data_IF_589440190227
#
_entry.id   IF_589440190227
#
_cell.length_a   1.000
_cell.length_b   1.000
_cell.length_c   1.000
_cell.angle_alpha   90.00
_cell.angle_beta   90.00
_cell.angle_gamma   90.00
#
_symmetry.space_group_name_H-M   'P 1'
#
loop_
_entity.id
_entity.type
_entity.pdbx_description
1 polymer ?
#
# COMPACT_ATOMS: atom_id res chain seq x y z
N UNK A 1 -10.87 29.40 -24.69
CA UNK A 1 -9.38 29.81 -25.42
C UNK A 1 -9.13 28.16 -25.32
N UNK A 2 -9.24 26.98 -25.40
CA UNK A 2 -9.10 25.51 -25.31
C UNK A 2 -7.57 25.11 -25.62
N UNK A 3 -6.86 25.03 -24.11
CA UNK A 3 -5.17 24.56 -24.78
C UNK A 3 -5.86 22.99 -24.06
N UNK A 4 -6.06 22.02 -25.47
CA UNK A 4 -5.64 20.58 -25.73
C UNK A 4 -4.33 20.57 -25.33
N UNK A 5 -4.04 19.80 -24.23
CA UNK A 5 -2.56 18.86 -23.71
C UNK A 5 -3.10 17.35 -24.35
N UNK A 6 -1.79 17.21 -25.19
CA UNK A 6 -1.61 16.10 -25.87
C UNK A 6 -1.40 14.84 -25.28
N UNK A 7 -2.26 13.67 -25.22
CA UNK A 7 -2.00 12.69 -24.30
C UNK A 7 -1.32 11.98 -25.49
N UNK A 8 -0.08 12.00 -25.23
CA UNK A 8 0.50 10.66 -25.86
C UNK A 8 -0.10 9.31 -25.59
N UNK A 9 -0.85 9.17 -26.36
CA UNK A 9 -1.22 7.39 -26.24
C UNK A 9 -0.61 6.47 -26.71
N UNK A 10 0.50 5.70 -26.29
CA UNK A 10 1.11 4.64 -26.59
C UNK A 10 -0.02 3.76 -26.87
N UNK A 11 -0.33 3.77 -27.73
CA UNK A 11 -0.97 2.69 -28.58
C UNK A 11 -0.50 1.52 -28.44
N UNK A 12 -0.80 0.34 -28.07
CA UNK A 12 -0.60 -1.05 -28.12
C UNK A 12 -1.70 -1.16 -28.48
N UNK A 13 -0.89 -1.27 -30.17
CA UNK A 13 -1.75 -2.27 -31.60
C UNK A 13 -2.05 -3.41 -31.56
N UNK A 14 -3.10 -3.99 -31.63
CA UNK A 14 -3.30 -5.56 -31.33
C UNK A 14 -4.10 -5.38 -33.29
N UNK A 15 -3.29 -6.10 -34.04
CA UNK A 15 -2.96 -6.68 -35.42
C UNK A 15 -3.80 -6.45 -36.48
N UNK A 16 -4.49 -5.38 -36.71
CA UNK A 16 -5.15 -5.16 -37.81
C UNK A 16 -5.90 -3.42 -37.95
N UNK A 17 -5.25 -2.94 -37.46
CA UNK A 17 -5.76 -2.06 -37.61
C UNK A 17 -3.99 -0.79 -37.75
N UNK A 18 -3.09 -1.65 -38.44
CA UNK A 18 -1.94 -0.40 -38.80
C UNK A 18 -2.72 0.54 -40.04
N UNK A 19 -2.91 1.55 -39.86
CA UNK A 19 -3.16 2.84 -40.59
C UNK A 19 -1.30 2.66 -41.13
N UNK A 20 -0.86 2.66 -41.70
CA UNK A 20 0.68 2.98 -41.88
C UNK A 20 0.57 4.47 -41.67
N UNK A 21 1.17 4.79 -40.86
CA UNK A 21 1.67 6.20 -40.36
C UNK A 21 2.81 6.70 -41.19
N UNK A 22 2.57 7.29 -41.84
CA UNK A 22 3.59 7.69 -43.25
C UNK A 22 4.45 8.22 -42.18
N UNK A 23 5.78 7.21 -42.33
CA UNK A 23 6.88 7.73 -41.87
C UNK A 23 7.81 8.61 -42.16
N UNK A 24 7.29 9.11 -43.49
CA UNK A 24 8.37 10.15 -44.61
C UNK A 24 7.78 11.53 -43.87
N UNK A 25 7.14 11.41 -42.84
CA UNK A 25 6.84 12.87 -42.05
C UNK A 25 7.18 13.27 -40.51
N UNK A 26 7.83 12.27 -39.80
CA UNK A 26 8.53 11.85 -38.99
C UNK A 26 10.02 12.54 -38.96
N UNK A 27 10.28 13.60 -38.15
CA UNK A 27 11.75 14.55 -38.41
C UNK A 27 12.64 13.31 -37.58
N UNK A 28 13.23 12.49 -37.49
CA UNK A 28 13.91 11.35 -37.74
C UNK A 28 15.13 11.10 -37.32
N UNK A 29 16.13 10.92 -36.31
CA UNK A 29 17.82 11.07 -36.43
C UNK A 29 18.58 9.76 -36.76
N UNK A 30 17.64 8.47 -36.60
CA UNK A 30 17.65 6.85 -36.95
C UNK A 30 16.80 5.88 -37.13
N UNK A 31 16.45 5.44 -38.05
CA UNK A 31 15.56 4.30 -38.71
C UNK A 31 16.30 2.67 -38.10
N UNK A 32 15.36 1.83 -37.49
CA UNK A 32 15.93 0.67 -36.92
C UNK A 32 15.20 -0.40 -37.83
N UNK A 33 14.95 -0.58 -38.48
CA UNK A 33 13.63 -1.51 -39.23
C UNK A 33 12.42 -0.61 -39.25
N UNK A 34 11.18 -0.81 -38.87
CA UNK A 34 9.89 0.08 -38.24
C UNK A 34 10.01 0.88 -37.11
N UNK A 35 11.11 0.97 -36.54
CA UNK A 35 11.10 1.80 -35.34
C UNK A 35 11.94 3.17 -35.63
N UNK A 36 11.68 4.38 -35.26
CA UNK A 36 12.51 5.43 -35.66
C UNK A 36 12.85 6.36 -34.27
N UNK A 37 13.92 6.31 -34.40
CA UNK A 37 14.28 7.50 -32.88
C UNK A 37 14.17 9.06 -33.86
N UNK A 38 12.97 9.70 -32.94
CA UNK A 38 12.51 11.27 -33.05
C UNK A 38 14.13 11.57 -32.56
N UNK A 39 13.93 12.97 -33.53
CA UNK A 39 14.92 13.90 -33.56
C UNK A 39 14.63 14.98 -31.94
N UNK A 40 13.30 14.98 -31.66
CA UNK A 40 12.82 15.15 -29.94
C UNK A 40 13.41 13.98 -29.25
N UNK A 41 13.14 12.92 -29.14
CA UNK A 41 14.25 12.02 -28.35
C UNK A 41 15.32 11.88 -28.12
N UNK A 42 16.24 12.21 -29.06
CA UNK A 42 17.22 12.70 -29.29
C UNK A 42 17.89 13.88 -28.49
N UNK A 43 17.27 15.47 -29.18
CA UNK A 43 17.71 16.31 -28.31
C UNK A 43 17.14 16.37 -26.73
N UNK A 44 16.14 15.45 -26.36
CA UNK A 44 15.88 15.71 -24.91
C UNK A 44 17.27 14.47 -23.91
N UNK A 45 17.47 13.53 -24.82
CA UNK A 45 18.81 13.02 -24.23
C UNK A 45 19.87 13.89 -24.65
N UNK A 46 20.35 14.78 -25.24
CA UNK A 46 21.53 15.02 -24.91
C UNK A 46 21.32 16.19 -24.01
N UNK A 47 19.76 17.30 -24.23
CA UNK A 47 19.82 18.04 -22.80
C UNK A 47 20.25 17.27 -21.35
N UNK A 48 19.40 15.87 -21.17
CA UNK A 48 19.55 15.14 -19.98
C UNK A 48 21.00 15.52 -19.87
N UNK A 49 21.67 15.04 -20.45
CA UNK A 49 23.52 15.12 -20.57
C UNK A 49 24.31 16.04 -20.55
N UNK A 50 23.65 17.18 -20.87
CA UNK A 50 24.14 18.45 -20.74
C UNK A 50 23.58 18.72 -19.35
N UNK A 51 22.44 18.28 -18.97
CA UNK A 51 22.26 18.58 -17.40
C UNK A 51 23.32 17.90 -16.28
N UNK A 52 23.71 16.51 -16.85
CA UNK A 52 24.54 15.63 -15.68
C UNK A 52 25.94 16.16 -16.26
N UNK A 53 26.60 17.06 -16.83
CA UNK A 53 28.01 17.68 -17.11
C UNK A 53 28.24 18.74 -15.98
N UNK A 54 26.93 18.95 -15.48
CA UNK A 54 27.14 19.94 -13.98
C UNK A 54 28.22 19.30 -12.84
N UNK A 55 28.23 17.85 -13.44
CA UNK A 55 28.95 16.69 -12.50
C UNK A 55 30.12 16.50 -12.88
N UNK A 56 30.43 16.98 -13.99
CA UNK A 56 32.00 16.45 -14.74
C UNK A 56 32.29 15.01 -15.05
N UNK A 57 31.14 13.91 -14.98
CA UNK A 57 31.41 12.39 -15.79
C UNK A 57 30.98 12.48 -17.30
N UNK A 58 31.04 12.51 -18.19
CA UNK A 58 30.63 11.88 -19.63
C UNK A 58 31.88 13.03 -20.63
N UNK A 59 31.86 12.13 -21.50
CA UNK A 59 32.78 12.45 -22.80
C UNK A 59 31.48 12.13 -23.68
N UNK A 60 31.04 12.94 -24.28
CA UNK A 60 29.96 13.36 -24.96
C UNK A 60 29.73 14.61 -26.48
N UNK A 61 31.04 13.16 -27.39
CA UNK A 61 30.46 13.36 -28.78
C UNK A 61 28.99 13.08 -29.11
N UNK A 62 28.25 14.08 -30.03
CA UNK A 62 27.02 13.76 -30.70
C UNK A 62 26.68 12.53 -31.25
N UNK A 63 27.82 12.28 -32.04
CA UNK A 63 27.91 11.15 -32.86
C UNK A 63 28.09 9.83 -31.85
N UNK A 64 28.34 10.14 -30.64
CA UNK A 64 28.53 8.64 -30.20
C UNK A 64 27.45 8.51 -28.94
N UNK A 65 26.45 9.41 -29.18
CA UNK A 65 25.43 9.36 -28.23
C UNK A 65 24.12 8.61 -29.28
N UNK A 66 24.31 9.05 -30.14
CA UNK A 66 22.99 8.48 -31.24
C UNK A 66 23.82 6.97 -31.66
N UNK A 67 24.80 6.80 -31.56
CA UNK A 67 25.14 5.23 -31.93
C UNK A 67 24.44 4.64 -30.66
N UNK A 68 24.98 5.12 -29.37
CA UNK A 68 24.78 4.90 -27.72
C UNK A 68 23.05 4.64 -27.88
N UNK A 69 22.25 5.68 -28.47
CA UNK A 69 20.93 5.17 -28.56
C UNK A 69 20.39 3.92 -29.48
N UNK A 70 20.79 4.16 -30.43
CA UNK A 70 21.01 2.74 -31.86
C UNK A 70 21.04 1.25 -30.97
N UNK A 71 21.83 1.14 -30.36
CA UNK A 71 22.43 0.23 -29.84
C UNK A 71 21.17 -0.26 -28.54
N UNK A 72 20.94 1.03 -27.57
CA UNK A 72 19.99 0.76 -26.51
C UNK A 72 18.79 0.66 -27.34
N UNK A 73 18.73 0.51 -28.32
CA UNK A 73 16.83 0.59 -28.80
C UNK A 73 17.29 -0.80 -29.77
N UNK A 74 18.38 -1.41 -30.39
CA UNK A 74 18.60 -2.79 -31.00
C UNK A 74 18.77 -3.93 -29.69
N UNK A 75 19.09 -3.35 -28.69
CA UNK A 75 18.90 -4.29 -27.44
C UNK A 75 17.62 -4.14 -26.91
N UNK A 76 16.57 -3.08 -26.90
CA UNK A 76 15.45 -3.33 -26.56
C UNK A 76 14.57 -3.99 -27.38
N UNK A 77 14.93 -4.12 -28.94
CA UNK A 77 14.38 -5.18 -29.95
C UNK A 77 14.35 -6.57 -29.65
N UNK A 78 15.42 -6.59 -29.30
CA UNK A 78 16.03 -8.16 -29.67
C UNK A 78 15.20 -8.74 -27.97
N UNK A 79 15.50 -7.51 -27.07
CA UNK A 79 14.41 -8.58 -25.69
C UNK A 79 13.00 -8.77 -25.78
N UNK A 80 12.76 -7.97 -26.85
CA UNK A 80 10.99 -8.12 -27.47
C UNK A 80 11.37 -9.47 -28.24
N UNK A 81 11.70 -9.60 -29.22
CA UNK A 81 11.95 -10.82 -29.77
C UNK A 81 12.24 -12.12 -29.28
N UNK A 82 12.78 -11.54 -27.97
CA UNK A 82 13.03 -13.41 -27.08
C UNK A 82 11.94 -13.17 -26.01
N UNK A 83 10.72 -12.34 -26.10
CA UNK A 83 9.71 -12.41 -24.97
C UNK A 83 10.32 -12.29 -24.13
N UNK A 84 11.08 -11.30 -23.61
CA UNK A 84 11.02 -11.01 -22.21
C UNK A 84 10.03 -10.48 -20.96
N UNK A 85 9.23 -9.54 -22.03
CA UNK A 85 8.21 -9.06 -21.61
C UNK A 85 7.22 -10.47 -21.02
N UNK A 86 6.93 -11.19 -22.06
CA UNK A 86 6.15 -12.43 -21.41
C UNK A 86 6.85 -13.31 -20.29
N UNK A 87 8.02 -13.15 -20.42
CA UNK A 87 8.91 -14.77 -19.45
C UNK A 87 9.63 -14.06 -18.66
N UNK A 88 9.69 -12.60 -18.38
CA UNK A 88 10.92 -12.33 -17.14
C UNK A 88 10.02 -11.78 -16.25
N UNK A 89 9.84 -12.36 -15.31
CA UNK A 89 8.70 -11.28 -14.03
C UNK A 89 9.29 -10.17 -13.24
N UNK A 90 10.58 -10.12 -13.68
CA UNK A 90 11.27 -8.66 -13.14
C UNK A 90 10.75 -7.33 -14.21
N UNK A 91 11.05 -7.87 -15.27
CA UNK A 91 10.19 -7.18 -16.36
C UNK A 91 9.39 -6.40 -16.18
N UNK A 92 8.47 -7.57 -16.17
CA UNK A 92 6.65 -7.86 -16.08
C UNK A 92 6.90 -6.27 -14.84
N UNK A 93 7.36 -7.34 -14.03
CA UNK A 93 6.68 -6.27 -12.57
C UNK A 93 7.15 -4.56 -12.77
N UNK A 94 8.26 -4.29 -13.15
CA UNK A 94 9.24 -3.09 -13.78
C UNK A 94 7.83 -2.28 -14.63
N UNK A 95 7.61 -2.98 -15.63
CA UNK A 95 6.12 -2.55 -16.50
C UNK A 95 5.22 -1.88 -15.47
N UNK A 96 4.35 -3.25 -15.44
CA UNK A 96 3.67 -2.82 -14.31
C UNK A 96 3.89 -1.37 -13.00
N UNK A 97 4.69 -1.62 -12.35
CA UNK A 97 4.95 -0.53 -11.40
C UNK A 97 4.92 1.04 -12.10
N UNK A 98 5.81 1.04 -13.18
CA UNK A 98 5.88 2.59 -14.25
C UNK A 98 4.55 2.34 -14.60
N UNK A 99 3.89 1.77 -14.94
CA UNK A 99 2.77 1.82 -15.14
C UNK A 99 1.52 2.99 -14.34
N UNK A 100 1.71 1.71 -12.75
CA UNK A 100 1.23 2.57 -11.71
C UNK A 100 1.43 3.62 -11.86
N UNK A 101 3.50 4.16 -11.54
CA UNK A 101 3.12 4.81 -11.04
C UNK A 101 2.97 6.23 -12.01
N UNK A 102 2.94 6.36 -13.12
CA UNK A 102 2.51 7.20 -14.79
C UNK A 102 1.06 7.68 -13.88
N UNK A 103 0.14 6.35 -13.52
CA UNK A 103 -1.70 6.82 -13.31
C UNK A 103 -1.28 7.65 -12.36
N UNK A 104 -0.87 7.21 -10.81
CA UNK A 104 -0.86 7.89 -9.62
C UNK A 104 -0.32 9.57 -9.72
N UNK A 105 0.52 9.75 -10.55
CA UNK A 105 1.50 10.73 -11.11
C UNK A 105 0.12 12.18 -11.64
N UNK A 106 -0.66 11.71 -11.87
CA UNK A 106 -1.85 12.20 -12.26
C UNK A 106 -2.30 13.28 -11.00
N UNK A 107 -2.62 12.77 -9.99
CA UNK A 107 -2.57 12.92 -8.74
C UNK A 107 -2.37 14.69 -8.04
N UNK A 108 -0.57 14.02 -8.74
CA UNK A 108 -0.14 16.03 -8.45
C UNK A 108 -0.53 17.30 -9.07
N UNK A 109 -1.29 16.94 -10.15
CA UNK A 109 -1.91 18.08 -10.85
C UNK A 109 -3.44 18.51 -10.27
N UNK A 110 -3.35 17.84 -9.40
CA UNK A 110 -5.07 17.65 -8.60
C UNK A 110 -5.58 19.22 -7.67
N UNK A 111 -6.21 20.15 -7.90
CA UNK A 111 -6.11 21.03 -7.00
C UNK A 111 -7.17 20.65 -5.75
N UNK A 112 -6.62 19.79 -4.79
CA UNK A 112 -6.70 19.63 -3.51
C UNK A 112 -7.38 21.13 -2.90
N UNK A 113 -8.94 20.99 -2.32
CA UNK A 113 -9.20 22.28 -1.70
C UNK A 113 -9.23 21.87 0.21
N UNK A 114 -9.39 22.44 0.65
CA UNK A 114 -9.07 22.27 2.19
C UNK A 114 -10.55 22.06 2.31
N UNK A 115 -11.67 22.37 1.55
CA UNK A 115 -13.44 21.77 1.60
C UNK A 115 -12.67 19.88 1.75
N UNK A 116 -12.16 19.53 0.77
CA UNK A 116 -12.15 17.98 -0.01
C UNK A 116 -11.81 17.23 1.34
N UNK A 117 -10.40 17.95 2.26
CA UNK A 117 -9.71 17.20 3.12
C UNK A 117 -10.43 17.41 4.04
N UNK A 118 -11.07 18.35 4.37
CA UNK A 118 -11.81 18.36 5.72
C UNK A 118 -13.35 17.45 5.61
N UNK A 119 -13.64 17.08 4.30
CA UNK A 119 -14.85 16.45 3.78
C UNK A 119 -14.34 14.53 3.77
N UNK A 120 -13.07 14.62 3.84
CA UNK A 120 -12.57 13.31 3.94
C UNK A 120 -12.41 13.07 5.33
N UNK A 121 -11.42 14.22 6.19
CA UNK A 121 -11.11 13.40 7.52
C UNK A 121 -12.54 13.49 8.24
N UNK A 122 -13.85 14.04 7.59
CA UNK A 122 -14.87 13.73 8.18
C UNK A 122 -15.58 12.71 7.90
N UNK A 123 -15.06 12.05 6.61
CA UNK A 123 -15.73 10.65 6.28
C UNK A 123 -15.44 9.49 7.09
N UNK A 124 -13.86 9.67 7.32
CA UNK A 124 -12.62 8.80 7.51
C UNK A 124 -11.96 8.88 9.29
N UNK A 125 -12.72 9.65 9.92
CA UNK A 125 -12.02 9.95 11.44
C UNK A 125 -11.32 8.69 12.09
N UNK A 126 -11.59 7.76 12.01
CA UNK A 126 -11.25 6.14 12.08
C UNK A 126 -9.81 5.94 12.09
N UNK A 127 -9.43 6.37 10.82
CA UNK A 127 -7.73 6.57 10.14
C UNK A 127 -6.81 7.30 10.43
N UNK A 128 -7.70 8.18 11.10
CA UNK A 128 -6.36 9.58 11.80
C UNK A 128 -6.86 9.26 13.43
N UNK A 129 -7.46 8.44 13.99
CA UNK A 129 -7.73 7.80 15.23
C UNK A 129 -6.86 6.80 16.00
N UNK A 130 -5.51 6.86 16.64
CA UNK A 130 -5.13 6.33 17.66
C UNK A 130 -5.55 4.98 17.97
N UNK A 131 -4.94 3.98 17.72
CA UNK A 131 -5.36 2.82 18.16
C UNK A 131 -5.32 3.09 19.72
N UNK A 132 -6.40 2.32 20.52
CA UNK A 132 -6.31 2.40 21.80
C UNK A 132 -5.35 1.66 22.37
N UNK A 133 -4.65 2.00 23.58
CA UNK A 133 -4.08 0.97 24.62
C UNK A 133 -4.36 0.83 25.95
N UNK A 134 -4.08 -0.65 26.22
CA UNK A 134 -4.33 -1.40 27.16
C UNK A 134 -2.92 -1.93 28.16
N UNK A 135 -3.00 -2.20 29.14
CA UNK A 135 -2.12 -2.53 29.66
C UNK A 135 -3.19 -3.91 30.65
N UNK A 136 -3.23 -4.86 29.82
CA UNK A 136 -4.09 -6.05 29.52
C UNK A 136 -3.28 -7.53 30.77
N UNK A 137 -3.75 -7.79 32.00
CA UNK A 137 -3.73 -8.92 32.75
C UNK A 137 -4.84 -9.99 31.61
N UNK A 138 -3.97 -11.30 31.55
CA UNK A 138 -4.20 -12.54 31.08
C UNK A 138 -4.05 -13.28 32.21
N UNK A 139 -4.91 -14.25 32.40
CA UNK A 139 -5.12 -15.66 32.97
C UNK A 139 -5.11 -16.53 32.07
N UNK A 140 -4.75 -17.90 31.63
CA UNK A 140 -4.98 -18.85 31.15
C UNK A 140 -5.25 -20.19 32.25
N UNK A 141 -6.18 -21.34 31.90
CA UNK A 141 -6.30 -22.05 32.88
C UNK A 141 -6.42 -23.48 31.49
N UNK A 142 -5.98 -24.74 31.66
CA UNK A 142 -6.66 -25.48 30.77
C UNK A 142 -8.06 -26.12 31.08
N UNK A 143 -8.85 -25.96 29.91
CA UNK A 143 -9.97 -26.51 29.70
C UNK A 143 -10.77 -27.49 30.34
N UNK A 144 -9.75 -28.07 31.60
CA UNK A 144 -10.38 -29.25 32.45
C UNK A 144 -10.66 -28.38 33.57
N UNK A 145 -10.05 -27.65 33.94
CA UNK A 145 -10.13 -26.36 35.14
C UNK A 145 -10.81 -25.39 35.22
N UNK A 146 -11.96 -25.77 35.07
CA UNK A 146 -13.12 -24.65 34.87
C UNK A 146 -13.30 -24.25 36.28
N UNK A 147 -13.58 -25.13 37.70
CA UNK A 147 -13.16 -24.19 39.21
C UNK A 147 -12.41 -23.81 39.26
N UNK A 148 -11.29 -23.96 38.46
CA UNK A 148 -10.00 -23.07 39.10
C UNK A 148 -10.15 -21.35 38.24
N UNK A 149 -10.54 -21.64 37.48
CA UNK A 149 -10.74 -20.57 36.83
C UNK A 149 -12.20 -19.51 37.26
N UNK A 150 -13.07 -20.10 38.05
CA UNK A 150 -14.00 -19.20 38.74
C UNK A 150 -13.32 -18.82 39.84
N UNK A 151 -12.47 -19.48 40.60
CA UNK A 151 -12.43 -19.03 41.99
C UNK A 151 -11.20 -18.06 41.26
N UNK A 152 -10.25 -18.46 40.59
CA UNK A 152 -9.34 -17.32 39.88
C UNK A 152 -10.26 -15.76 40.00
N UNK A 153 -11.51 -16.35 38.75
CA UNK A 153 -12.26 -14.89 38.55
C UNK A 153 -12.77 -14.13 39.95
N UNK A 154 -13.25 -15.03 40.87
CA UNK A 154 -13.88 -14.37 41.82
C UNK A 154 -12.79 -13.90 42.88
N UNK A 155 -11.56 -14.18 43.21
CA UNK A 155 -10.34 -13.45 43.51
C UNK A 155 -9.82 -12.22 42.60
N UNK A 156 -10.14 -12.03 41.69
CA UNK A 156 -9.85 -11.10 40.90
C UNK A 156 -10.92 -9.64 41.53
N UNK A 157 -12.07 -10.02 40.90
CA UNK A 157 -13.20 -9.41 41.13
C UNK A 157 -13.11 -8.66 43.00
N UNK A 158 -12.77 -9.92 43.45
CA UNK A 158 -12.29 -8.94 45.13
C UNK A 158 -10.80 -8.31 45.13
N UNK A 159 -9.86 -8.13 44.03
CA UNK A 159 -8.95 -7.48 44.62
C UNK A 159 -7.52 -8.24 44.96
N UNK A 160 -7.74 -9.38 45.00
CA UNK A 160 -6.83 -10.57 45.44
C UNK A 160 -5.69 -11.07 43.73
N UNK A 161 -5.00 -10.17 43.88
CA UNK A 161 -4.72 -10.16 41.92
C UNK A 161 -3.28 -11.80 42.09
N UNK A 162 -2.55 -11.75 43.31
CA UNK A 162 -1.60 -12.47 43.38
C UNK A 162 -2.57 -13.86 43.75
N UNK A 163 -3.59 -14.26 44.66
CA UNK A 163 -4.00 -15.22 44.82
C UNK A 163 -4.74 -15.94 43.46
N UNK A 164 -4.98 -15.05 42.51
CA UNK A 164 -5.47 -15.40 41.10
C UNK A 164 -4.71 -16.25 40.01
N UNK A 165 -3.41 -15.17 40.66
CA UNK A 165 -2.55 -15.54 39.74
C UNK A 165 -1.66 -17.63 40.08
N UNK A 166 -1.71 -17.68 41.36
CA UNK A 166 -1.46 -18.81 41.68
C UNK A 166 -2.12 -19.96 41.40
N UNK A 167 -3.28 -19.29 40.89
CA UNK A 167 -4.41 -20.93 40.53
C UNK A 167 -3.91 -20.93 38.60
N UNK A 168 -3.46 -19.78 37.78
CA UNK A 168 -3.31 -19.91 36.81
C UNK A 168 -2.28 -20.34 36.24
N UNK A 169 -2.62 -20.76 34.94
CA UNK A 169 -1.47 -21.91 34.35
C UNK A 169 0.45 -20.83 33.69
N UNK A 170 1.47 -21.16 33.98
CA UNK A 170 2.35 -20.15 33.78
C UNK A 170 2.38 -20.60 32.11
N UNK A 171 2.33 -19.49 31.08
CA UNK A 171 2.43 -19.47 29.84
C UNK A 171 3.94 -18.61 29.54
N UNK A 172 4.21 -19.56 28.20
CA UNK A 172 5.37 -19.95 27.45
C UNK A 172 5.48 -18.30 26.67
N UNK A 173 4.67 -17.57 26.63
CA UNK A 173 4.17 -16.27 26.06
C UNK A 173 3.76 -15.52 26.79
N UNK A 174 3.99 -14.72 27.40
CA UNK A 174 2.90 -13.89 28.80
C UNK A 174 3.02 -12.56 28.07
N UNK A 175 1.85 -11.81 28.08
CA UNK A 175 1.60 -10.41 27.95
C UNK A 175 2.67 -9.90 28.71
N UNK A 176 2.95 -8.84 28.33
CA UNK A 176 4.14 -8.07 28.98
C UNK A 176 2.93 -7.04 29.61
N UNK A 177 3.49 -6.78 31.10
CA UNK A 177 2.99 -5.73 31.83
C UNK A 177 2.90 -4.02 31.91
N UNK A 178 2.86 -3.68 30.41
CA UNK A 178 2.80 -2.44 30.30
C UNK A 178 1.97 -2.14 29.28
N UNK A 179 1.49 -0.72 29.31
CA UNK A 179 0.76 -0.24 28.23
C UNK A 179 0.85 -0.17 26.68
N UNK A 180 0.23 -1.09 25.90
CA UNK A 180 0.54 -1.84 24.49
C UNK A 180 -0.68 -1.41 23.61
N UNK A 181 -0.40 -0.55 22.53
CA UNK A 181 -1.29 -0.64 21.64
C UNK A 181 -2.34 -2.11 21.47
N UNK A 182 -3.54 -1.75 20.46
CA UNK A 182 -4.28 -2.73 20.61
C UNK A 182 -3.79 -3.94 19.37
N UNK A 183 -3.23 -3.69 18.68
CA UNK A 183 -2.68 -4.48 17.73
C UNK A 183 -1.96 -5.31 17.98
N UNK A 184 -0.73 -4.37 19.07
CA UNK A 184 0.50 -5.26 19.34
C UNK A 184 -0.11 -6.60 20.61
N UNK A 185 -1.16 -6.25 21.41
CA UNK A 185 -2.19 -6.99 22.01
C UNK A 185 -2.66 -8.21 20.98
N UNK A 186 -2.93 -7.69 20.10
CA UNK A 186 -3.77 -8.94 18.98
C UNK A 186 -2.83 -9.97 18.40
N UNK A 187 -1.05 -9.54 18.38
CA UNK A 187 -0.35 -10.40 18.08
C UNK A 187 -0.16 -11.53 19.10
N UNK A 188 -0.03 -10.89 20.74
CA UNK A 188 0.51 -12.02 21.79
C UNK A 188 -1.45 -12.88 21.98
N UNK A 189 -2.42 -12.81 21.58
CA UNK A 189 -3.35 -13.38 22.38
C UNK A 189 -4.72 -13.30 21.23
N UNK A 190 -4.37 -12.93 19.83
CA UNK A 190 -5.19 -13.05 18.77
C UNK A 190 -6.54 -11.94 18.69
N UNK A 191 -7.38 -12.03 17.57
CA UNK A 191 -8.34 -10.83 17.69
C UNK A 191 -9.64 -11.47 18.63
N UNK A 192 -10.02 -12.58 18.76
CA UNK A 192 -11.17 -12.71 19.91
C UNK A 192 -10.95 -12.68 21.07
N UNK A 193 -9.85 -12.53 21.94
CA UNK A 193 -9.90 -11.76 22.97
C UNK A 193 -9.47 -10.98 23.12
N UNK A 194 -8.64 -10.11 21.96
CA UNK A 194 -8.13 -8.86 22.31
C UNK A 194 -9.90 -8.29 21.93
N UNK A 195 -10.29 -8.34 21.17
CA UNK A 195 -11.92 -7.82 21.16
C UNK A 195 -12.65 -7.52 22.87
N UNK A 196 -12.25 -8.62 22.70
CA UNK A 196 -12.85 -8.76 24.25
C UNK A 196 -12.60 -7.88 25.59
N UNK A 197 -10.99 -7.87 24.91
CA UNK A 197 -10.35 -7.04 26.31
C UNK A 197 -10.61 -5.56 26.07
N UNK A 198 -10.82 -4.87 24.70
CA UNK A 198 -11.59 -4.06 24.26
C UNK A 198 -12.88 -3.65 24.46
N UNK A 199 -13.85 -4.47 25.32
CA UNK A 199 -15.24 -4.26 25.40
C UNK A 199 -15.38 -4.16 26.85
N UNK A 200 -14.35 -4.35 27.67
CA UNK A 200 -13.84 -4.40 29.10
C UNK A 200 -13.96 -2.71 29.50
N UNK A 201 -14.52 -2.32 30.32
CA UNK A 201 -13.88 -1.17 31.59
C UNK A 201 -12.52 -1.68 32.04
N UNK A 202 -11.83 -0.65 32.16
CA UNK A 202 -10.57 0.11 32.88
C UNK A 202 -11.42 -1.16 34.75
N UNK A 203 -10.03 -1.93 34.58
CA UNK A 203 -10.97 -3.29 36.39
C UNK A 203 -11.27 -4.11 36.30
N UNK A 204 -12.28 -4.16 35.09
CA UNK A 204 -13.50 -5.02 35.08
C UNK A 204 -12.92 -6.57 34.96
N UNK A 205 -12.85 -7.50 35.24
CA UNK A 205 -12.96 -8.97 34.74
C UNK A 205 -14.10 -9.33 33.87
N UNK A 206 -13.68 -10.16 33.20
CA UNK A 206 -14.30 -10.94 32.20
C UNK A 206 -14.99 -12.07 32.76
N UNK A 207 -15.43 -12.94 31.78
CA UNK A 207 -16.39 -13.88 31.70
C UNK A 207 -15.00 -14.70 31.77
N UNK A 208 -15.31 -16.45 32.35
CA UNK A 208 -14.03 -17.16 32.01
C UNK A 208 -14.47 -17.25 30.33
N UNK A 209 -13.58 -17.50 29.22
CA UNK A 209 -13.81 -17.40 28.04
C UNK A 209 -13.15 -18.62 27.57
N UNK A 210 -13.58 -19.83 26.78
CA UNK A 210 -12.82 -20.79 26.35
C UNK A 210 -12.76 -20.30 25.05
N UNK A 211 -11.62 -20.88 24.70
CA UNK A 211 -10.49 -20.66 23.38
C UNK A 211 -9.92 -21.83 22.85
N UNK A 212 -10.21 -22.28 21.89
CA UNK A 212 -9.46 -23.67 21.75
C UNK A 212 -9.08 -24.55 22.76
N UNK A 213 -9.88 -24.41 23.74
CA UNK A 213 -9.95 -26.06 25.06
C UNK A 213 -8.99 -25.07 25.71
N UNK A 214 -8.64 -23.98 26.11
CA UNK A 214 -7.91 -23.43 26.59
C UNK A 214 -9.41 -22.27 27.61
N UNK A 215 -9.53 -21.92 29.22
CA UNK A 215 -10.10 -20.71 29.57
C UNK A 215 -9.16 -20.11 30.08
N UNK A 216 -9.72 -18.38 29.82
CA UNK A 216 -9.04 -17.40 30.15
C UNK A 216 -9.82 -16.56 30.84
N UNK A 217 -9.44 -15.56 31.47
CA UNK A 217 -9.80 -14.29 32.07
C UNK A 217 -9.02 -13.40 31.93
N UNK A 218 -9.58 -12.23 31.62
CA UNK A 218 -8.86 -10.65 31.03
C UNK A 218 -9.10 -9.43 31.99
N UNK A 219 -8.79 -8.78 32.10
CA UNK A 219 -8.33 -7.38 33.01
C UNK A 219 -7.59 -6.72 32.31
N UNK A 220 -8.70 -5.18 32.13
CA UNK A 220 -7.73 -4.20 31.24
C UNK A 220 -7.30 -3.18 32.90
N UNK A 221 -5.93 -3.31 33.38
CA UNK A 221 -5.36 -2.96 34.26
C UNK A 221 -5.38 -1.11 34.30
N UNK A 222 -5.28 -0.66 32.93
CA UNK A 222 -5.54 0.21 32.67
C UNK A 222 -5.67 0.45 30.92
N UNK A 223 -6.61 1.40 30.33
CA UNK A 223 -7.25 1.60 29.19
C UNK A 223 -7.06 3.03 28.75
N UNK A 224 -6.71 3.23 27.63
CA UNK A 224 -6.52 4.97 26.87
C UNK A 224 -7.27 4.61 25.48
N UNK A 225 -8.41 5.01 25.62
CA UNK A 225 -9.02 5.56 24.33
C UNK A 225 -8.96 6.83 23.83
N UNK A 226 -8.34 6.86 22.84
CA UNK A 226 -7.99 8.09 21.83
C UNK A 226 -9.28 8.38 21.34
N UNK A 227 -9.40 9.85 21.40
CA UNK A 227 -10.79 10.10 20.44
C UNK A 227 -10.00 11.17 18.99
N UNK A 228 -10.58 10.69 18.14
CA UNK A 228 -9.90 11.62 16.60
C UNK A 228 -9.23 12.71 17.06
N UNK A 229 -8.28 12.98 16.51
CA UNK A 229 -7.36 14.28 16.93
C UNK A 229 -8.24 15.48 16.21
N UNK A 230 -7.82 16.84 16.22
CA UNK A 230 -8.24 17.30 15.60
C UNK A 230 -7.88 17.82 14.09
N UNK A 231 -8.85 18.00 12.92
CA UNK A 231 -8.44 17.98 11.47
C UNK A 231 -7.09 18.87 11.36
N UNK A 232 -6.75 20.39 11.93
CA UNK A 232 -5.62 20.93 12.00
C UNK A 232 -4.35 20.36 12.55
N UNK A 233 -4.36 19.37 13.77
CA UNK A 233 -3.80 18.69 13.88
C UNK A 233 -2.60 17.31 13.25
N UNK A 234 -3.50 17.22 12.55
CA UNK A 234 -3.47 15.90 11.50
C UNK A 234 -3.82 16.31 10.12
N UNK A 235 -3.25 17.63 9.66
CA UNK A 235 -3.34 18.03 8.17
C UNK A 235 -2.69 17.49 7.17
N UNK A 236 -1.42 17.27 7.58
CA UNK A 236 -0.61 16.81 6.48
C UNK A 236 -0.52 15.40 6.02
N UNK A 237 -1.09 14.93 7.47
CA UNK A 237 -1.16 13.43 6.97
C UNK A 237 -2.90 13.22 6.75
N UNK A 238 -3.62 13.70 6.75
CA UNK A 238 -4.93 13.74 5.75
C UNK A 238 -4.76 14.12 4.52
N UNK A 239 -3.89 15.21 4.01
CA UNK A 239 -3.81 15.51 2.83
C UNK A 239 -2.70 14.41 2.11
N UNK A 240 -1.84 13.65 2.71
CA UNK A 240 -1.25 12.35 2.17
C UNK A 240 -2.27 10.90 2.11
N UNK A 241 -2.72 11.11 2.90
CA UNK A 241 -4.09 9.64 2.62
C UNK A 241 -4.75 10.12 1.87
N UNK A 242 -5.30 11.33 1.44
CA UNK A 242 -5.97 11.50 0.50
C UNK A 242 -6.00 11.84 -1.25
N UNK A 243 -4.32 11.67 -0.92
CA UNK A 243 -3.74 12.18 -1.86
C UNK A 243 -3.49 10.07 -2.61
N UNK A 244 -3.51 9.48 -1.49
CA UNK A 244 -2.90 8.24 -1.82
C UNK A 244 -4.39 7.61 -2.35
N UNK A 245 -5.96 7.80 -1.44
CA UNK A 245 -6.76 7.60 -2.03
C UNK A 245 -7.55 7.79 -3.55
N UNK A 246 -7.31 9.27 -3.69
CA UNK A 246 -7.07 9.73 -5.30
C UNK A 246 -6.31 8.79 -6.25
N UNK A 247 -5.07 8.51 -5.75
CA UNK A 247 -4.23 7.65 -6.55
C UNK A 247 -5.17 5.93 -6.67
N UNK A 248 -5.20 5.59 -5.76
CA UNK A 248 -5.85 3.91 -5.81
C UNK A 248 -7.43 4.31 -6.82
N UNK A 249 -8.14 5.25 -6.52
CA UNK A 249 -9.52 5.51 -7.32
C UNK A 249 -8.97 5.88 -8.77
N UNK A 250 -8.10 6.52 -8.98
CA UNK A 250 -7.67 6.47 -10.19
C UNK A 250 -7.16 5.54 -11.02
N UNK A 251 -6.19 4.71 -10.42
CA UNK A 251 -5.89 3.48 -11.16
C UNK A 251 -6.87 2.61 -10.98
N UNK A 252 -8.00 2.45 -10.38
CA UNK A 252 -9.53 1.56 -10.22
C UNK A 252 -10.00 2.28 -11.77
N UNK A 253 -10.49 3.37 -11.76
CA UNK A 253 -11.15 3.87 -13.03
C UNK A 253 -10.08 3.26 -14.18
N UNK A 254 -8.81 3.63 -14.11
CA UNK A 254 -8.08 2.93 -15.12
C UNK A 254 -7.82 1.39 -15.85
N UNK A 255 -8.07 0.81 -14.90
CA UNK A 255 -8.24 -0.31 -15.06
C UNK A 255 -9.16 -0.93 -15.69
N UNK A 256 -10.46 -0.75 -14.70
CA UNK A 256 -12.22 -0.75 -15.35
C UNK A 256 -11.76 -0.29 -16.82
N UNK A 257 -11.40 1.15 -17.21
CA UNK A 257 -11.66 1.43 -18.88
C UNK A 257 -10.79 0.79 -19.68
N UNK A 258 -9.70 0.23 -19.20
CA UNK A 258 -8.64 -0.89 -20.09
C UNK A 258 -9.44 -2.27 -20.03
N UNK A 259 -10.35 -2.80 -18.86
CA UNK A 259 -11.25 -4.04 -19.18
C UNK A 259 -12.61 -3.48 -20.18
N UNK A 260 -12.84 -2.71 -20.42
CA UNK A 260 -13.88 -2.64 -21.14
C UNK A 260 -12.83 -1.82 -22.62
N UNK A 261 -11.85 -1.68 -22.50
CA UNK A 261 -10.93 -1.38 -23.88
C UNK A 261 -10.76 -2.83 -24.64
N UNK A 262 -10.33 -3.79 -23.50
CA UNK A 262 -10.00 -5.24 -24.30
C UNK A 262 -11.15 -5.34 -24.51
N UNK A 263 -11.59 -6.19 -25.34
CA UNK A 263 -12.63 -6.67 -25.62
C UNK A 263 -12.08 -8.49 -25.00
N UNK A 264 -13.26 -9.40 -24.23
CA UNK A 264 -13.20 -10.50 -23.51
C UNK A 264 -12.07 -11.03 -22.72
N UNK A 265 -12.34 -9.97 -21.69
CA UNK A 265 -11.19 -10.34 -20.83
C UNK A 265 -12.43 -11.41 -19.73
N UNK A 266 -11.69 -12.79 -19.86
CA UNK A 266 -12.65 -13.91 -19.44
C UNK A 266 -11.91 -14.62 -18.05
N UNK A 267 -12.45 -14.72 -17.06
CA UNK A 267 -11.57 -15.23 -16.05
C UNK A 267 -12.40 -16.79 -16.01
N UNK A 268 -11.65 -18.12 -15.93
CA UNK A 268 -12.03 -19.02 -15.87
C UNK A 268 -12.20 -19.22 -14.43
N UNK A 269 -13.25 -20.20 -14.03
CA UNK A 269 -13.61 -20.26 -12.50
C UNK A 269 -12.09 -21.78 -11.96
N UNK A 270 -11.69 -21.25 -11.21
CA UNK A 270 -10.23 -22.52 -10.69
C UNK A 270 -11.21 -23.14 -10.05
#
# INVERSE_FOLDING_TARGET
MLLLGGIISVGIIGSSFIKEVDLSQLNWVAKIDERAISKEKYEMYLESIAQSRKTGLIDSDPDNILERMIDEELLIQRGIDLGMIENDSEIRSMIIQKMISSIISETNDLRISRQDLEGFYSANKDLFTPSPKLQLLKLSFDGSKQIAGEQARDLLIQGNLAGAKLLAENEVISLPNVLLPAMKIREYIGPSLTQKALSLEEGEVSELIDLDGRLHLLVPLQKIISSAPKFEDVYQQVESEFIRFKGEELLDEYLDDLRNWYDGVKANDL
#
